data_IF_466511155149
#
_entry.id   IF_466511155149
#
_cell.length_a   1.000
_cell.length_b   1.000
_cell.length_c   1.000
_cell.angle_alpha   90.00
_cell.angle_beta   90.00
_cell.angle_gamma   90.00
#
_symmetry.space_group_name_H-M   'P 1'
#
loop_
_entity.id
_entity.type
_entity.pdbx_description
1 polymer ?
#
# COMPACT_ATOMS: atom_id res chain seq x y z
N UNK A 1 15.45 -20.74 -11.23
CA UNK A 1 15.92 -19.30 -11.08
C UNK A 1 17.44 -18.90 -11.90
N UNK A 2 16.80 -17.89 -12.24
CA UNK A 2 18.54 -17.39 -12.47
C UNK A 2 19.42 -16.86 -11.39
N UNK A 3 21.02 -17.48 -11.99
CA UNK A 3 21.85 -16.71 -11.60
C UNK A 3 22.27 -15.52 -10.56
N UNK A 4 22.43 -15.30 -9.76
CA UNK A 4 22.71 -13.89 -8.46
C UNK A 4 24.02 -13.36 -9.02
N UNK A 5 24.18 -12.56 -10.44
CA UNK A 5 25.07 -12.24 -10.90
C UNK A 5 26.25 -11.15 -9.84
N UNK A 6 25.35 -10.84 -8.57
CA UNK A 6 25.85 -9.80 -7.26
C UNK A 6 27.14 -10.56 -6.60
N UNK A 7 26.60 -11.79 -6.33
CA UNK A 7 27.55 -12.83 -5.60
C UNK A 7 28.53 -13.62 -6.58
N UNK A 8 27.70 -14.14 -8.13
CA UNK A 8 28.88 -15.07 -8.68
C UNK A 8 30.11 -14.12 -8.97
N UNK A 9 31.11 -15.29 -9.69
CA UNK A 9 32.45 -14.94 -10.10
C UNK A 9 32.73 -14.87 -11.74
N UNK A 10 33.00 -13.47 -12.05
CA UNK A 10 32.89 -13.83 -13.21
C UNK A 10 32.89 -14.70 -14.30
N UNK A 11 33.81 -15.95 -13.93
CA UNK A 11 33.63 -17.22 -14.84
C UNK A 11 32.31 -18.11 -15.22
N UNK A 12 31.19 -17.86 -13.49
CA UNK A 12 30.50 -18.42 -13.41
C UNK A 12 29.59 -17.53 -14.23
N UNK A 13 29.48 -16.52 -14.58
CA UNK A 13 28.40 -15.11 -15.01
C UNK A 13 28.62 -15.84 -16.80
N UNK A 14 29.71 -16.19 -17.09
CA UNK A 14 29.80 -16.21 -18.59
C UNK A 14 29.49 -17.48 -18.97
N UNK A 15 29.87 -18.64 -17.87
CA UNK A 15 29.51 -19.91 -17.98
C UNK A 15 28.13 -20.40 -17.44
N UNK A 16 27.29 -19.36 -17.29
CA UNK A 16 25.90 -19.80 -17.04
C UNK A 16 24.87 -20.21 -18.33
N UNK A 17 24.55 -20.53 -19.06
CA UNK A 17 23.60 -21.73 -19.93
C UNK A 17 22.54 -19.50 -20.03
N UNK A 18 21.71 -19.61 -19.01
CA UNK A 18 20.95 -18.37 -19.23
C UNK A 18 20.93 -17.41 -19.83
N UNK A 19 22.62 -16.89 -18.69
CA UNK A 19 22.87 -15.56 -18.80
C UNK A 19 23.58 -15.58 -20.50
N UNK A 20 24.34 -16.85 -20.93
CA UNK A 20 24.13 -16.64 -22.45
C UNK A 20 23.33 -16.56 -23.29
N UNK A 21 21.96 -17.15 -23.22
CA UNK A 21 21.08 -17.19 -24.56
C UNK A 21 20.43 -15.46 -24.06
N UNK A 22 20.26 -15.00 -22.96
CA UNK A 22 20.29 -13.77 -22.69
C UNK A 22 21.37 -12.48 -23.62
N UNK A 23 22.17 -12.52 -23.73
CA UNK A 23 23.48 -11.73 -24.23
C UNK A 23 23.33 -11.99 -25.70
N UNK A 24 23.24 -13.34 -26.22
CA UNK A 24 23.50 -13.82 -27.66
C UNK A 24 22.10 -13.47 -28.13
N UNK A 25 20.67 -13.50 -27.44
CA UNK A 25 19.47 -12.76 -27.73
C UNK A 25 19.26 -11.16 -27.92
N UNK A 26 20.00 -10.62 -27.14
CA UNK A 26 19.78 -9.02 -27.21
C UNK A 26 20.97 -8.50 -28.13
N UNK A 27 22.24 -9.76 -28.29
CA UNK A 27 23.10 -9.02 -29.18
C UNK A 27 24.26 -7.97 -28.94
N UNK A 28 24.17 -7.44 -27.79
CA UNK A 28 25.27 -7.06 -27.20
C UNK A 28 26.21 -7.78 -26.79
N UNK A 29 27.53 -7.00 -26.18
CA UNK A 29 28.38 -7.64 -25.01
C UNK A 29 27.92 -7.41 -23.99
N UNK A 30 28.22 -7.91 -22.77
CA UNK A 30 28.12 -7.61 -21.10
C UNK A 30 29.39 -6.77 -20.71
N UNK A 31 29.73 -5.91 -19.75
CA UNK A 31 30.53 -5.35 -18.66
C UNK A 31 30.05 -4.47 -17.96
N UNK A 32 30.80 -4.68 -16.19
CA UNK A 32 30.82 -4.19 -15.88
C UNK A 32 30.98 -2.51 -16.08
N UNK A 33 31.44 -2.23 -17.27
CA UNK A 33 32.34 -1.00 -17.27
C UNK A 33 31.26 -0.56 -18.73
N UNK A 34 30.17 0.03 -18.54
CA UNK A 34 29.37 0.82 -19.43
C UNK A 34 29.57 0.97 -20.61
N UNK A 35 31.31 1.42 -20.76
CA UNK A 35 31.62 1.79 -21.81
C UNK A 35 31.87 0.50 -22.86
N UNK A 36 32.12 -0.23 -22.60
CA UNK A 36 32.36 -1.44 -23.28
C UNK A 36 31.38 -1.97 -23.67
N UNK A 37 30.08 -1.85 -23.77
CA UNK A 37 28.67 -2.14 -23.89
C UNK A 37 27.97 -1.28 -25.21
N UNK A 38 28.43 -2.48 -26.73
CA UNK A 38 28.37 -1.76 -27.74
C UNK A 38 26.40 -1.78 -28.12
N UNK A 39 25.59 -0.30 -27.70
CA UNK A 39 24.43 -0.63 -27.82
C UNK A 39 24.21 -0.36 -29.92
N UNK A 40 24.46 0.06 -30.26
CA UNK A 40 24.66 -0.02 -31.84
C UNK A 40 24.15 -1.80 -32.22
N UNK A 41 25.02 -2.72 -31.71
CA UNK A 41 24.55 -3.85 -31.88
C UNK A 41 23.31 -4.56 -31.69
N UNK A 42 22.52 -4.01 -30.48
CA UNK A 42 21.05 -4.16 -29.84
C UNK A 42 20.24 -4.84 -31.30
N UNK A 43 19.67 -5.56 -30.54
CA UNK A 43 19.03 -6.43 -32.04
C UNK A 43 17.87 -6.09 -31.69
N UNK A 44 16.99 -5.63 -30.50
CA UNK A 44 15.78 -5.46 -29.66
C UNK A 44 15.62 -4.44 -29.12
N UNK A 45 14.60 -3.48 -29.50
CA UNK A 45 14.47 -1.99 -28.85
C UNK A 45 13.52 -2.05 -27.60
N UNK A 46 13.00 -3.23 -27.06
CA UNK A 46 11.80 -3.49 -25.78
C UNK A 46 12.41 -4.88 -25.19
N UNK A 47 12.72 -4.84 -24.51
CA UNK A 47 13.48 -6.04 -23.99
C UNK A 47 11.93 -6.01 -22.55
N UNK A 48 11.27 -6.74 -22.72
CA UNK A 48 10.22 -7.24 -21.68
C UNK A 48 10.18 -8.22 -20.70
N UNK A 49 10.41 -8.19 -19.32
CA UNK A 49 10.80 -9.06 -18.12
C UNK A 49 9.17 -9.63 -18.15
N UNK A 50 8.49 -10.70 -18.43
CA UNK A 50 7.75 -11.32 -18.19
C UNK A 50 7.77 -12.10 -16.82
N UNK A 51 7.37 -12.07 -16.06
CA UNK A 51 7.31 -13.27 -14.58
C UNK A 51 5.73 -13.24 -13.92
N UNK A 52 5.86 -14.61 -13.42
CA UNK A 52 4.66 -14.69 -12.92
C UNK A 52 4.07 -13.96 -11.90
N UNK A 53 2.91 -13.24 -10.66
CA UNK A 53 2.61 -12.31 -10.14
C UNK A 53 3.05 -12.82 -8.68
N UNK A 54 3.77 -14.18 -7.80
CA UNK A 54 3.74 -14.42 -7.25
C UNK A 54 4.97 -13.87 -6.85
N UNK A 55 5.87 -14.37 -5.27
CA UNK A 55 7.13 -14.20 -4.82
C UNK A 55 8.30 -14.87 -5.00
N UNK A 56 8.21 -15.92 -6.25
CA UNK A 56 9.23 -16.21 -6.86
C UNK A 56 9.58 -15.89 -8.40
N UNK A 57 8.18 -15.06 -8.80
CA UNK A 57 8.19 -14.47 -10.12
C UNK A 57 9.05 -12.98 -10.19
N UNK A 58 8.53 -12.01 -8.22
CA UNK A 58 9.34 -11.11 -8.09
C UNK A 58 10.71 -11.30 -7.65
N UNK A 59 11.76 -12.14 -7.51
CA UNK A 59 13.06 -12.54 -6.94
C UNK A 59 13.38 -13.03 -8.20
N UNK A 60 12.83 -13.50 -9.61
CA UNK A 60 13.67 -13.54 -11.15
C UNK A 60 13.82 -12.03 -11.31
N UNK A 61 12.34 -11.64 -11.06
CA UNK A 61 12.45 -10.43 -12.02
C UNK A 61 13.56 -9.39 -11.28
N UNK A 62 14.01 -9.58 -9.49
CA UNK A 62 15.08 -8.90 -9.38
C UNK A 62 16.40 -9.56 -9.67
N UNK A 63 16.59 -10.64 -9.40
CA UNK A 63 18.00 -11.44 -10.34
C UNK A 63 18.05 -10.17 -11.89
N UNK A 64 17.08 -10.60 -12.64
CA UNK A 64 16.94 -10.06 -13.95
C UNK A 64 17.37 -8.33 -14.32
N UNK A 65 17.02 -7.66 -13.23
CA UNK A 65 17.15 -6.16 -12.98
C UNK A 65 18.91 -6.00 -12.57
N UNK A 66 19.20 -7.08 -11.30
CA UNK A 66 20.73 -7.01 -11.07
C UNK A 66 21.58 -7.63 -12.33
N UNK A 67 21.03 -8.23 -13.17
CA UNK A 67 21.96 -8.46 -14.53
C UNK A 67 21.96 -7.48 -14.98
N UNK A 68 21.13 -6.55 -15.41
CA UNK A 68 21.03 -5.29 -16.15
C UNK A 68 21.85 -4.40 -15.99
N UNK A 69 21.53 -4.25 -14.36
CA UNK A 69 22.15 -2.67 -13.75
C UNK A 69 23.54 -3.38 -13.86
N UNK A 70 23.91 -4.41 -13.14
CA UNK A 70 25.65 -4.44 -13.00
C UNK A 70 26.33 -4.30 -14.38
N UNK A 71 25.50 -5.10 -15.50
CA UNK A 71 26.12 -5.60 -16.80
C UNK A 71 25.55 -5.17 -18.01
N UNK A 72 24.50 -4.32 -18.23
CA UNK A 72 23.91 -3.85 -19.59
C UNK A 72 22.95 -2.92 -19.23
N UNK A 73 23.47 -1.77 -17.88
CA UNK A 73 22.90 -0.74 -17.64
C UNK A 73 22.85 0.47 -18.59
N UNK A 74 23.80 0.59 -20.33
CA UNK A 74 23.21 1.20 -20.83
C UNK A 74 21.87 1.17 -21.53
N UNK A 75 21.15 -0.16 -21.56
CA UNK A 75 20.07 -0.81 -21.90
C UNK A 75 18.80 -0.47 -21.23
N UNK A 76 19.23 0.08 -19.83
CA UNK A 76 18.05 0.86 -18.51
C UNK A 76 18.18 1.77 -18.95
N UNK A 77 19.20 2.99 -18.78
CA UNK A 77 19.32 4.10 -19.58
C UNK A 77 18.77 4.60 -20.55
N UNK A 78 18.87 3.76 -21.37
CA UNK A 78 18.38 4.18 -23.17
C UNK A 78 17.14 4.00 -23.13
N UNK A 79 16.84 3.47 -21.84
CA UNK A 79 15.20 2.87 -22.06
C UNK A 79 14.88 1.80 -22.56
N UNK A 80 15.39 1.09 -22.93
CA UNK A 80 15.28 -0.79 -23.91
C UNK A 80 14.68 -1.69 -22.76
N UNK A 81 14.70 -1.37 -21.28
CA UNK A 81 14.00 -2.27 -20.18
C UNK A 81 12.56 -2.18 -19.93
N UNK A 82 11.65 -3.19 -19.89
CA UNK A 82 10.48 -2.93 -19.29
C UNK A 82 9.98 -4.33 -18.69
N UNK A 83 8.57 -4.14 -17.46
CA UNK A 83 8.31 -5.10 -17.03
C UNK A 83 7.12 -5.38 -17.38
N UNK A 84 6.38 -6.31 -17.84
CA UNK A 84 4.87 -6.76 -18.07
C UNK A 84 4.40 -6.69 -17.13
N UNK A 85 3.02 -5.95 -17.44
CA UNK A 85 2.15 -6.13 -16.64
C UNK A 85 0.63 -6.99 -16.74
N UNK A 86 0.88 -7.88 -16.27
CA UNK A 86 -0.32 -9.09 -16.75
C UNK A 86 -1.48 -8.62 -15.85
N UNK A 87 -2.56 -9.17 -16.23
CA UNK A 87 -3.79 -8.91 -15.16
C UNK A 87 -3.64 -9.61 -14.15
N UNK A 88 -3.75 -9.47 -12.72
CA UNK A 88 -4.55 -10.17 -11.65
C UNK A 88 -5.65 -11.01 -11.73
N UNK A 89 -6.90 -10.38 -12.28
CA UNK A 89 -7.98 -11.04 -12.40
C UNK A 89 -8.80 -10.66 -13.49
N UNK A 90 -9.68 -12.16 -13.73
CA UNK A 90 -10.46 -12.09 -14.99
C UNK A 90 -12.31 -12.10 -14.49
N UNK A 91 -13.24 -11.04 -14.62
CA UNK A 91 -14.49 -10.78 -14.21
C UNK A 91 -15.31 -10.95 -15.08
N UNK A 92 -16.33 -11.90 -14.81
CA UNK A 92 -17.27 -11.82 -16.04
C UNK A 92 -18.80 -11.74 -15.88
N UNK A 93 -19.18 -11.01 -16.15
CA UNK A 93 -20.81 -10.72 -15.71
C UNK A 93 -21.46 -11.05 -17.13
N UNK A 94 -22.34 -12.20 -16.72
CA UNK A 94 -23.66 -12.74 -17.90
C UNK A 94 -22.28 -12.78 -19.12
N UNK A 95 -22.18 -11.94 -20.32
CA UNK A 95 -21.54 -12.49 -21.44
C UNK A 95 -20.61 -11.90 -21.66
N UNK A 96 -20.13 -10.68 -20.66
CA UNK A 96 -18.97 -9.74 -21.35
C UNK A 96 -18.18 -10.03 -19.98
N UNK A 97 -16.51 -10.12 -20.27
CA UNK A 97 -15.28 -10.19 -19.64
C UNK A 97 -14.74 -9.00 -19.64
N UNK A 98 -14.08 -8.49 -18.31
CA UNK A 98 -13.12 -7.38 -18.08
C UNK A 98 -11.62 -8.02 -17.51
N UNK A 99 -10.90 -7.42 -17.46
CA UNK A 99 -9.71 -7.75 -17.32
C UNK A 99 -9.05 -6.88 -16.01
N UNK A 100 -9.00 -6.76 -14.60
CA UNK A 100 -8.59 -5.71 -13.72
C UNK A 100 -6.37 -5.98 -13.60
N UNK A 101 -5.92 -5.39 -13.03
CA UNK A 101 -4.61 -5.64 -13.22
C UNK A 101 -4.12 -5.35 -11.85
N UNK A 102 -4.58 -5.02 -10.80
CA UNK A 102 -4.49 -4.54 -9.22
C UNK A 102 -5.86 -4.86 -8.12
N UNK A 103 -5.27 -5.56 -6.86
CA UNK A 103 -6.69 -5.19 -5.93
C UNK A 103 -7.28 -4.14 -6.27
N UNK A 104 -6.53 -2.55 -6.50
CA UNK A 104 -7.38 -1.31 -6.24
C UNK A 104 -8.42 -1.13 -7.40
N UNK A 105 -8.48 -1.66 -8.51
CA UNK A 105 -9.40 -1.74 -9.49
C UNK A 105 -10.17 -2.71 -8.98
N UNK A 106 -10.11 -3.91 -9.06
CA UNK A 106 -11.38 -4.79 -7.59
C UNK A 106 -11.98 -4.30 -7.02
N UNK A 107 -11.56 -3.71 -5.94
CA UNK A 107 -12.23 -3.13 -5.00
C UNK A 107 -12.86 -2.01 -5.23
N UNK A 108 -12.32 -0.81 -6.38
CA UNK A 108 -13.65 -0.03 -7.00
C UNK A 108 -14.19 -0.31 -7.69
N UNK A 109 -14.31 -1.59 -8.73
CA UNK A 109 -15.22 -2.21 -9.30
C UNK A 109 -16.58 -2.47 -8.52
N UNK A 110 -15.58 -3.22 -7.11
CA UNK A 110 -16.85 -3.91 -6.37
C UNK A 110 -17.19 -3.16 -5.31
N UNK A 111 -17.05 -1.71 -5.46
CA UNK A 111 -17.77 -0.63 -4.38
C UNK A 111 -18.98 0.26 -5.84
N UNK A 112 -18.41 -0.01 -6.58
CA UNK A 112 -19.15 1.01 -7.92
C UNK A 112 -20.01 -0.02 -7.99
N UNK A 113 -20.02 -1.61 -8.25
CA UNK A 113 -21.28 -2.39 -8.17
C UNK A 113 -22.41 -2.08 -7.32
N UNK A 114 -21.75 -1.99 -5.73
CA UNK A 114 -22.35 -2.67 -4.70
C UNK A 114 -22.90 -1.83 -4.32
N UNK A 115 -23.09 -0.48 -4.40
CA UNK A 115 -23.48 0.85 -4.46
C UNK A 115 -24.88 1.43 -4.89
N UNK A 116 -25.17 0.67 -5.79
CA UNK A 116 -26.16 1.02 -6.86
C UNK A 116 -27.53 0.71 -6.16
N UNK A 117 -28.19 2.12 -6.68
CA UNK A 117 -29.45 2.06 -6.02
C UNK A 117 -29.45 2.12 -4.21
N UNK A 118 -28.42 2.46 -4.09
CA UNK A 118 -28.04 2.78 -2.09
C UNK A 118 -28.02 4.24 -1.90
N UNK A 119 -28.32 4.61 -0.54
CA UNK A 119 -28.18 5.87 0.44
C UNK A 119 -27.77 5.71 1.61
N UNK A 120 -26.71 6.50 1.79
CA UNK A 120 -25.96 6.11 3.29
C UNK A 120 -25.77 7.64 3.89
N UNK A 121 -26.70 7.14 5.39
CA UNK A 121 -27.06 8.49 5.79
C UNK A 121 -26.50 8.54 7.22
N UNK A 122 -25.79 9.57 8.05
CA UNK A 122 -25.90 9.67 9.23
C UNK A 122 -26.98 9.59 10.30
N UNK A 123 -26.30 8.94 11.35
CA UNK A 123 -27.66 9.45 12.17
C UNK A 123 -28.83 10.21 12.44
N UNK A 124 -28.02 11.40 12.30
CA UNK A 124 -29.10 12.70 12.61
C UNK A 124 -29.84 12.57 10.95
N UNK A 125 -29.78 11.90 9.75
CA UNK A 125 -29.70 12.54 8.30
C UNK A 125 -29.44 13.47 7.98
N UNK A 126 -28.63 14.44 8.60
CA UNK A 126 -28.10 15.69 8.10
C UNK A 126 -27.19 15.73 6.72
N UNK A 127 -26.29 14.41 6.62
CA UNK A 127 -25.55 14.02 5.78
C UNK A 127 -26.27 12.51 4.88
N UNK A 128 -26.07 12.81 3.52
CA UNK A 128 -26.61 11.09 2.97
C UNK A 128 -25.77 11.44 1.91
N UNK A 129 -25.04 9.97 1.28
CA UNK A 129 -24.37 10.30 0.08
C UNK A 129 -24.59 8.98 -0.67
N UNK A 130 -24.84 8.90 -2.13
CA UNK A 130 -25.88 8.03 -2.52
C UNK A 130 -24.28 7.77 -4.19
N UNK A 131 -24.38 6.67 -4.94
CA UNK A 131 -23.83 6.17 -6.15
C UNK A 131 -22.20 6.82 -5.99
N UNK A 132 -22.07 7.75 -6.65
CA UNK A 132 -20.48 8.19 -7.07
C UNK A 132 -19.92 8.56 -5.68
N UNK A 133 -21.10 9.74 -5.48
CA UNK A 133 -20.73 9.95 -3.73
C UNK A 133 -20.10 9.15 -2.55
N UNK A 134 -21.14 8.39 -2.73
CA UNK A 134 -21.15 6.91 -1.93
C UNK A 134 -19.52 5.96 -2.39
N UNK A 135 -19.38 5.83 -3.30
CA UNK A 135 -17.85 5.41 -4.31
C UNK A 135 -17.04 5.99 -3.08
N UNK A 136 -17.12 7.15 -3.04
CA UNK A 136 -15.83 8.13 -2.89
C UNK A 136 -15.52 7.62 -1.20
N UNK A 137 -16.98 8.10 -0.69
CA UNK A 137 -16.97 7.83 0.69
C UNK A 137 -16.63 6.83 1.17
N UNK A 138 -16.98 5.54 0.61
CA UNK A 138 -16.39 4.32 1.26
C UNK A 138 -14.81 4.07 0.90
N UNK A 139 -14.27 4.52 0.30
CA UNK A 139 -12.73 4.31 -0.65
C UNK A 139 -12.18 5.09 0.64
N UNK A 140 -12.77 6.34 1.14
CA UNK A 140 -11.76 7.28 2.22
C UNK A 140 -12.26 7.06 3.61
N UNK A 141 -13.41 6.24 3.66
CA UNK A 141 -13.63 5.28 4.86
C UNK A 141 -12.68 4.80 5.24
N UNK A 142 -12.60 3.44 4.22
CA UNK A 142 -11.44 2.09 3.82
C UNK A 142 -9.89 2.68 3.90
N UNK A 143 -9.66 3.60 3.27
CA UNK A 143 -8.51 4.17 3.60
C UNK A 143 -7.91 4.73 5.21
N UNK A 144 -8.92 5.45 5.66
CA UNK A 144 -9.27 5.67 7.40
C UNK A 144 -9.28 4.29 8.16
N UNK A 145 -9.45 3.26 8.03
CA UNK A 145 -9.01 2.01 9.11
C UNK A 145 -8.12 1.65 8.55
N UNK A 146 -7.96 1.40 7.54
CA UNK A 146 -6.70 0.31 6.75
C UNK A 146 -5.05 1.48 7.38
N UNK A 147 -5.19 2.84 7.71
CA UNK A 147 -4.17 3.39 8.06
C UNK A 147 -3.84 3.25 9.45
N UNK A 148 -4.60 2.64 10.60
CA UNK A 148 -4.22 2.37 11.84
C UNK A 148 -3.93 1.10 11.22
N UNK A 149 -3.50 0.19 10.81
CA UNK A 149 -3.17 -1.20 10.10
C UNK A 149 -1.44 -0.65 10.08
N UNK A 150 -1.10 0.04 10.24
CA UNK A 150 0.47 1.05 10.05
C UNK A 150 0.85 0.40 11.40
N UNK A 151 2.44 0.20 11.34
CA UNK A 151 3.33 -0.54 12.53
C UNK A 151 3.16 1.54 13.75
N UNK A 152 3.28 2.49 12.54
CA UNK A 152 3.50 3.65 13.01
C UNK A 152 2.45 3.86 13.91
N UNK A 153 1.16 3.13 13.57
CA UNK A 153 -0.28 3.89 13.99
C UNK A 153 -0.48 2.71 15.13
N UNK A 154 -0.43 1.50 15.01
CA UNK A 154 -0.89 0.17 15.56
C UNK A 154 -1.11 0.07 17.05
N UNK A 155 0.06 0.89 17.65
CA UNK A 155 0.63 1.08 19.38
C UNK A 155 -0.50 2.13 19.45
N UNK A 156 -1.17 3.31 18.55
CA UNK A 156 -2.39 4.56 19.13
C UNK A 156 -3.16 3.90 18.91
N UNK A 157 -4.22 3.84 19.83
CA UNK A 157 -5.66 3.63 19.86
C UNK A 157 -6.27 4.96 18.36
N UNK A 158 -7.41 4.46 17.91
CA UNK A 158 -8.02 5.50 17.37
C UNK A 158 -8.89 6.69 18.08
N UNK A 159 -9.37 6.44 19.17
CA UNK A 159 -9.54 7.02 20.10
C UNK A 159 -9.00 8.59 20.09
N UNK A 160 -7.57 8.31 20.14
CA UNK A 160 -6.61 8.84 20.87
C UNK A 160 -5.98 9.76 19.48
N UNK A 161 -5.95 8.95 18.21
CA UNK A 161 -5.65 10.11 17.00
C UNK A 161 -6.64 10.86 17.25
N UNK A 162 -7.74 10.33 16.89
CA UNK A 162 -9.21 11.42 16.49
C UNK A 162 -9.07 12.67 17.64
N UNK A 163 -8.89 12.23 18.95
CA UNK A 163 -8.99 13.77 19.51
C UNK A 163 -7.57 14.45 19.41
N UNK A 164 -6.47 13.75 18.98
CA UNK A 164 -5.34 14.75 18.56
C UNK A 164 -5.65 15.42 17.33
N UNK A 165 -6.63 14.72 16.38
CA UNK A 165 -6.93 15.73 15.34
C UNK A 165 -7.89 16.55 15.43
N UNK A 166 -8.80 16.56 15.88
CA UNK A 166 -9.53 17.48 16.72
C UNK A 166 -8.93 18.56 17.96
N UNK A 167 -8.00 18.40 18.24
CA UNK A 167 -7.65 19.29 19.41
C UNK A 167 -6.80 20.56 18.50
N UNK A 168 -6.78 19.88 16.74
CA UNK A 168 -5.37 20.63 16.12
C UNK A 168 -4.18 20.62 16.51
N UNK A 169 -3.62 20.01 17.19
CA UNK A 169 -2.24 19.75 17.48
C UNK A 169 -1.67 19.70 16.38
N UNK A 170 -0.37 20.50 16.41
CA UNK A 170 0.73 21.40 14.75
C UNK A 170 2.10 20.61 15.83
N UNK A 171 3.30 20.24 14.51
CA UNK A 171 4.07 19.86 15.03
C UNK A 171 5.16 21.18 16.20
N UNK A 172 4.63 22.29 15.85
CA UNK A 172 5.36 23.56 16.68
C UNK A 172 5.11 23.48 17.86
N UNK A 173 3.59 22.89 18.56
CA UNK A 173 2.80 22.88 19.73
C UNK A 173 4.08 22.29 20.83
N UNK A 174 4.50 21.31 20.12
CA UNK A 174 6.01 20.50 21.09
C UNK A 174 6.94 20.93 21.57
N UNK A 175 6.68 22.51 21.08
CA UNK A 175 8.18 23.29 21.45
C UNK A 175 7.39 24.86 22.39
N UNK A 176 6.03 24.30 22.85
CA UNK A 176 4.92 25.65 23.60
C UNK A 176 3.88 24.81 24.67
N UNK A 177 4.85 25.19 25.92
CA UNK A 177 4.18 24.39 27.39
C UNK A 177 2.94 24.43 27.95
N UNK A 178 2.33 25.69 27.49
CA UNK A 178 0.86 26.45 27.76
C UNK A 178 0.02 25.64 26.81
N UNK A 179 0.95 25.57 25.65
CA UNK A 179 -0.38 25.10 24.50
C UNK A 179 -0.04 23.20 24.91
N UNK A 180 0.47 23.05 24.92
CA UNK A 180 0.67 21.61 25.28
C UNK A 180 -0.54 20.95 25.99
N UNK A 181 -0.47 21.92 27.29
CA UNK A 181 -0.84 21.85 28.29
C UNK A 181 -2.55 21.52 28.09
N UNK A 182 -2.99 22.45 27.32
CA UNK A 182 -4.52 22.80 26.35
C UNK A 182 -4.78 21.94 25.94
N UNK A 183 -4.01 21.56 24.96
CA UNK A 183 -4.10 19.99 24.35
C UNK A 183 -4.07 18.46 25.03
N UNK A 184 -3.19 18.63 26.06
CA UNK A 184 -3.29 17.75 26.92
C UNK A 184 -4.40 17.61 28.03
N UNK A 185 -5.13 18.47 28.42
CA UNK A 185 -6.34 18.80 29.15
C UNK A 185 -7.51 18.47 27.86
N UNK A 186 -7.90 19.32 26.90
CA UNK A 186 -8.63 18.62 25.55
C UNK A 186 -8.41 16.84 25.57
N UNK A 187 -7.30 16.56 25.11
CA UNK A 187 -7.82 14.85 25.29
C UNK A 187 -7.80 14.15 26.52
N UNK A 188 -7.71 14.35 27.53
CA UNK A 188 -8.57 13.97 29.00
C UNK A 188 -9.62 13.82 28.74
N UNK A 189 -10.53 15.12 28.28
CA UNK A 189 -11.55 15.49 28.49
C UNK A 189 -12.36 14.75 27.24
N UNK A 190 -11.89 14.73 26.36
CA UNK A 190 -12.64 13.61 24.83
C UNK A 190 -12.09 12.35 25.20
N UNK A 191 -11.32 11.80 25.90
CA UNK A 191 -11.33 10.17 25.99
C UNK A 191 -12.78 9.97 27.42
N UNK A 192 -12.46 10.96 28.43
CA UNK A 192 -13.33 10.71 29.68
C UNK A 192 -15.29 10.64 28.54
N UNK A 193 -15.50 11.43 27.66
CA UNK A 193 -16.53 12.24 26.94
C UNK A 193 -16.91 10.35 26.19
N UNK A 194 -15.67 10.40 25.69
CA UNK A 194 -15.96 9.22 24.57
C UNK A 194 -15.74 7.76 25.21
N UNK A 195 -15.70 7.51 26.60
CA UNK A 195 -15.36 6.50 27.34
C UNK A 195 -17.33 6.40 27.59
N UNK A 196 -18.01 7.70 28.07
CA UNK A 196 -18.85 7.81 28.35
C UNK A 196 -20.05 8.22 27.74
N UNK A 197 -20.25 8.72 26.90
CA UNK A 197 -21.60 9.24 26.08
C UNK A 197 -21.00 8.21 24.47
N UNK A 198 -20.39 7.79 24.34
CA UNK A 198 -20.25 7.12 22.95
C UNK A 198 -19.59 5.08 23.39
N UNK A 199 -19.55 5.02 24.86
CA UNK A 199 -19.63 3.79 25.02
C UNK A 199 -17.76 3.28 24.26
N UNK A 200 -16.80 3.62 23.82
CA UNK A 200 -15.80 3.37 23.44
C UNK A 200 -14.87 2.92 25.13
N UNK A 201 -15.00 1.33 24.93
CA UNK A 201 -14.01 0.94 26.03
C UNK A 201 -12.96 0.84 26.39
N UNK A 202 -11.97 1.39 25.82
CA UNK A 202 -10.76 1.61 25.35
C UNK A 202 -10.26 2.79 25.67
N UNK A 203 -11.61 4.42 25.99
CA UNK A 203 -11.07 5.64 26.54
C UNK A 203 -11.34 5.34 27.80
N UNK A 204 -11.47 4.18 28.51
CA UNK A 204 -11.53 3.87 29.98
C UNK A 204 -10.17 4.17 30.54
N UNK A 205 -9.64 2.98 30.04
CA UNK A 205 -8.56 2.85 30.13
C UNK A 205 -7.01 3.82 30.07
N UNK A 206 -7.25 4.52 29.22
CA UNK A 206 -6.34 5.59 28.58
C UNK A 206 -6.43 6.87 29.67
N UNK A 207 -4.84 7.17 29.45
CA UNK A 207 -4.46 8.25 30.34
C UNK A 207 -3.79 9.51 29.46
N UNK A 208 -4.07 10.22 29.32
CA UNK A 208 -2.83 11.24 28.07
C UNK A 208 -2.17 11.81 29.37
N UNK A 209 -1.01 12.00 30.05
CA UNK A 209 -0.39 12.45 30.39
C UNK A 209 1.26 13.64 29.59
N UNK A 210 1.24 14.53 30.06
CA UNK A 210 2.30 15.41 29.27
C UNK A 210 4.14 15.04 30.46
N UNK A 211 4.71 14.71 29.59
CA UNK A 211 6.04 14.93 29.67
C UNK A 211 7.25 15.41 29.38
N UNK A 212 8.08 16.10 29.79
CA UNK A 212 9.32 16.74 29.20
C UNK A 212 10.06 15.54 28.59
N UNK A 213 11.02 16.03 27.60
CA UNK A 213 11.77 15.49 26.77
C UNK A 213 13.31 16.08 27.42
N UNK A 214 14.15 15.61 27.20
CA UNK A 214 15.61 15.12 27.63
C UNK A 214 16.32 16.74 26.69
N UNK A 215 15.52 17.39 25.23
CA UNK A 215 15.75 18.21 24.41
C UNK A 215 14.27 19.75 24.55
N UNK A 216 13.94 19.48 26.26
CA UNK A 216 13.08 20.82 26.13
C UNK A 216 11.79 20.49 25.49
N UNK A 217 11.60 19.61 25.03
CA UNK A 217 10.41 19.38 24.19
C UNK A 217 9.14 18.95 25.13
N UNK A 218 7.60 19.37 25.06
CA UNK A 218 6.84 18.41 25.58
C UNK A 218 6.01 17.06 24.67
N UNK A 219 5.96 16.39 25.38
CA UNK A 219 5.87 15.03 24.54
C UNK A 219 4.36 14.73 25.45
N UNK A 220 3.24 14.05 24.86
CA UNK A 220 1.87 13.45 25.29
C UNK A 220 2.51 11.72 25.84
N UNK A 221 2.67 11.10 26.62
CA UNK A 221 2.32 10.19 26.65
C UNK A 221 1.19 9.44 27.13
N UNK A 222 0.21 8.50 26.51
CA UNK A 222 -0.48 7.86 26.63
C UNK A 222 -0.53 6.33 27.54
N UNK A 223 -1.11 6.43 28.59
CA UNK A 223 -0.57 5.48 29.77
C UNK A 223 -1.82 4.12 29.44
N UNK A 224 -1.53 3.32 28.96
CA UNK A 224 -2.68 2.02 28.82
C UNK A 224 -3.33 1.55 30.15
N UNK A 225 -2.42 1.48 31.45
CA UNK A 225 -2.96 1.31 32.59
C UNK A 225 -1.80 -0.11 33.20
N UNK A 226 -1.18 -0.81 31.77
CA UNK A 226 -0.40 -2.39 32.30
C UNK A 226 1.46 -2.05 32.03
N UNK A 227 1.35 -0.54 31.85
CA UNK A 227 3.12 -0.03 32.35
C UNK A 227 3.77 0.04 30.36
N UNK A 228 2.86 -0.13 29.81
CA UNK A 228 3.11 0.38 28.22
C UNK A 228 2.48 1.63 27.93
N UNK A 229 3.47 2.59 27.78
CA UNK A 229 2.97 4.30 27.58
C UNK A 229 3.68 4.30 26.07
N UNK A 230 2.28 4.56 25.06
CA UNK A 230 3.19 5.22 23.63
C UNK A 230 3.05 6.37 23.65
N UNK A 231 4.19 7.06 23.22
CA UNK A 231 4.34 8.45 23.01
C UNK A 231 4.07 9.15 21.66
N UNK A 232 3.35 10.44 22.06
CA UNK A 232 2.88 11.26 20.56
C UNK A 232 4.02 12.29 20.82
N UNK A 233 4.49 12.01 19.86
CA UNK A 233 5.66 12.92 19.04
C UNK A 233 5.60 13.81 18.09
N UNK A 234 6.40 14.86 17.83
CA UNK A 234 6.49 15.23 16.55
C UNK A 234 6.38 14.71 15.35
N UNK A 235 7.29 13.44 15.11
CA UNK A 235 7.35 12.77 14.34
C UNK A 235 6.25 12.11 13.78
N UNK A 236 5.28 11.27 14.93
CA UNK A 236 4.33 10.56 14.76
C UNK A 236 3.49 12.13 14.64
N UNK A 237 3.11 13.03 14.33
CA UNK A 237 2.66 14.24 13.91
C UNK A 237 3.32 14.22 12.48
N UNK A 238 3.99 14.13 12.15
CA UNK A 238 4.79 14.46 10.61
C UNK A 238 4.46 13.20 10.04
N UNK A 239 4.82 11.70 10.35
CA UNK A 239 4.35 11.09 9.28
C UNK A 239 3.20 10.81 8.35
N UNK A 240 3.36 10.38 7.27
CA UNK A 240 2.21 9.80 6.24
C UNK A 240 1.21 9.55 6.67
N UNK A 241 1.21 8.12 7.53
CA UNK A 241 0.22 8.14 8.06
C UNK A 241 -1.16 8.70 8.81
N UNK A 242 -0.34 9.24 9.88
CA UNK A 242 -1.54 10.53 10.74
C UNK A 242 -1.58 11.92 9.58
N UNK A 243 -0.68 12.22 8.83
CA UNK A 243 -1.64 13.09 7.80
C UNK A 243 -2.25 12.54 6.75
N UNK A 244 -2.11 11.16 6.49
CA UNK A 244 -3.17 11.02 5.95
C UNK A 244 -5.14 10.64 6.45
N UNK A 245 -4.76 10.61 7.26
CA UNK A 245 -5.97 10.22 8.53
C UNK A 245 -6.78 11.69 8.68
N UNK A 246 -5.72 12.91 9.12
CA UNK A 246 -5.46 14.02 9.13
C UNK A 246 -6.80 14.57 8.04
N UNK A 247 -6.19 14.19 6.60
CA UNK A 247 -7.01 15.26 5.82
C UNK A 247 -8.20 14.63 5.32
N UNK A 248 -8.72 12.72 5.59
CA UNK A 248 -9.25 12.67 5.35
C UNK A 248 -10.46 12.44 6.50
N UNK A 249 -10.21 12.49 7.64
CA UNK A 249 -11.29 12.56 8.78
C UNK A 249 -12.18 13.83 8.89
N UNK A 250 -12.24 14.96 8.48
CA UNK A 250 -13.28 16.39 8.18
C UNK A 250 -14.61 16.23 7.49
N UNK A 251 -14.18 14.55 6.42
CA UNK A 251 -15.48 14.40 5.40
C UNK A 251 -15.68 13.21 5.91
N UNK A 252 -15.26 12.43 6.38
CA UNK A 252 -15.70 11.12 6.80
C UNK A 252 -16.35 10.63 7.89
N UNK A 253 -16.37 11.92 9.06
CA UNK A 253 -16.34 12.10 10.63
C UNK A 253 -17.46 11.58 10.86
N UNK A 254 -18.97 12.30 10.07
CA UNK A 254 -19.80 11.86 10.14
C UNK A 254 -20.82 10.47 9.91
N UNK A 255 -19.39 9.94 9.27
CA UNK A 255 -19.90 8.76 9.20
C UNK A 255 -18.97 7.76 9.49
N UNK A 256 -18.22 8.15 10.63
CA UNK A 256 -17.71 6.93 11.57
C UNK A 256 -18.57 6.20 12.70
N UNK A 257 -18.99 5.26 12.81
CA UNK A 257 -20.02 4.81 13.99
C UNK A 257 -19.18 4.88 15.03
N UNK A 258 -18.29 5.00 15.41
CA UNK A 258 -17.63 5.18 16.70
C UNK A 258 -17.63 6.66 16.87
N UNK A 259 -17.96 7.75 15.94
CA UNK A 259 -18.92 9.02 16.11
C UNK A 259 -20.12 9.25 16.52
N UNK A 260 -20.49 8.55 15.24
CA UNK A 260 -22.29 8.64 15.17
C UNK A 260 -23.20 7.37 15.93
N UNK A 261 -22.38 5.97 16.41
CA UNK A 261 -22.99 4.77 16.89
C UNK A 261 -23.75 3.99 15.88
N UNK A 262 -24.07 4.62 14.88
CA UNK A 262 -25.08 4.19 13.99
C UNK A 262 -25.12 4.40 12.50
N UNK A 263 -25.74 4.37 11.36
CA UNK A 263 -25.58 4.86 9.91
C UNK A 263 -26.93 4.69 9.38
N UNK A 264 -27.36 4.92 8.46
CA UNK A 264 -28.66 4.13 7.85
C UNK A 264 -28.43 3.92 6.45
N UNK A 265 -28.45 2.71 5.93
CA UNK A 265 -28.15 2.20 4.55
C UNK A 265 -29.82 1.96 4.39
N UNK A 266 -30.25 2.94 3.64
CA UNK A 266 -31.72 2.93 2.78
C UNK A 266 -31.41 2.00 1.08
N UNK A 267 -31.73 0.98 1.02
CA UNK A 267 -32.36 0.12 -0.31
C UNK A 267 -33.57 0.40 -1.31
N UNK A 268 -34.14 -0.08 -2.39
CA UNK A 268 -34.96 0.01 -2.75
C UNK A 268 -36.40 -0.49 -2.03
N UNK A 269 -36.03 -1.48 -1.32
CA UNK A 269 -37.25 -1.78 -0.40
C UNK A 269 -37.06 -1.70 1.09
N UNK A 270 -36.08 -1.24 2.19
CA UNK A 270 -35.70 -1.17 3.51
C UNK A 270 -34.88 -0.32 3.64
N UNK A 271 -34.75 0.03 5.01
CA UNK A 271 -33.91 1.06 5.61
C UNK A 271 -33.01 -0.68 6.19
N UNK A 272 -31.77 -0.01 6.63
CA UNK A 272 -31.03 -1.31 7.51
C UNK A 272 -29.85 -0.17 8.19
N UNK A 273 -30.00 -0.55 9.85
CA UNK A 273 -28.82 -0.04 10.31
C UNK A 273 -27.72 -0.24 10.82
N UNK A 274 -26.94 0.02 10.09
CA UNK A 274 -25.41 -0.26 10.24
C UNK A 274 -24.62 0.29 11.33
N UNK A 275 -24.12 -0.90 12.24
CA UNK A 275 -23.48 -0.72 13.83
C UNK A 275 -22.02 -0.73 13.20
N UNK A 276 -21.48 -1.22 12.68
CA UNK A 276 -20.20 -1.24 12.03
C UNK A 276 -19.18 -0.79 10.49
N UNK A 277 -18.47 -0.66 10.51
CA UNK A 277 -17.89 -0.56 9.27
C UNK A 277 -17.90 -1.38 8.55
N UNK A 278 -17.17 -2.68 8.71
CA UNK A 278 -17.40 -4.30 8.63
C UNK A 278 -18.37 -4.90 7.83
N UNK A 279 -20.01 -4.45 8.54
CA UNK A 279 -20.99 -5.13 8.60
C UNK A 279 -21.18 -3.78 7.03
N UNK A 280 -21.00 -2.51 7.00
CA UNK A 280 -21.00 -1.87 5.68
C UNK A 280 -20.04 -2.75 4.39
N UNK A 281 -19.17 -2.93 4.63
CA UNK A 281 -18.49 -3.31 3.64
C UNK A 281 -18.99 -4.60 3.00
N UNK A 282 -19.11 -5.64 3.83
CA UNK A 282 -19.70 -7.28 3.99
C UNK A 282 -21.06 -6.64 2.98
N UNK A 283 -22.07 -6.30 3.19
CA UNK A 283 -23.13 -5.70 2.67
C UNK A 283 -22.65 -5.34 1.11
N UNK A 284 -21.81 -3.92 0.78
CA UNK A 284 -21.74 -3.69 -0.49
C UNK A 284 -20.86 -4.55 -1.39
N UNK A 285 -19.55 -5.55 -0.91
CA UNK A 285 -19.22 -6.14 -1.78
C UNK A 285 -19.91 -7.64 -1.69
N UNK A 286 -20.92 -7.97 -0.94
CA UNK A 286 -22.24 -8.81 -1.71
C UNK A 286 -23.15 -8.87 -2.83
N UNK A 287 -23.07 -7.16 -2.93
CA UNK A 287 -24.17 -6.50 -3.56
C UNK A 287 -23.21 -6.59 -5.20
N UNK A 288 -21.99 -6.37 -4.71
CA UNK A 288 -21.17 -5.93 -5.95
C UNK A 288 -20.40 -7.48 -6.21
N UNK A 289 -20.35 -8.62 -5.84
CA UNK A 289 -19.87 -9.72 -6.35
C UNK A 289 -21.76 -10.41 -7.07
N UNK A 290 -22.87 -9.83 -6.59
CA UNK A 290 -23.90 -10.62 -6.97
C UNK A 290 -23.88 -10.68 -8.54
N UNK A 291 -23.79 -11.58 -9.48
CA UNK A 291 -24.09 -12.18 -11.05
C UNK A 291 -22.64 -11.73 -11.09
N UNK A 292 -22.09 -12.05 -10.54
CA UNK A 292 -19.98 -11.73 -11.27
C UNK A 292 -19.59 -13.29 -10.80
N UNK A 293 -18.63 -13.46 -11.67
CA UNK A 293 -17.53 -14.58 -11.52
C UNK A 293 -16.29 -14.54 -11.67
N UNK A 294 -15.41 -14.44 -10.33
CA UNK A 294 -14.47 -13.72 -10.15
C UNK A 294 -13.28 -14.97 -10.41
N UNK A 295 -12.45 -14.78 -11.46
CA UNK A 295 -11.24 -15.42 -11.87
C UNK A 295 -9.78 -14.65 -11.02
N UNK A 296 -9.17 -15.44 -10.31
CA UNK A 296 -7.69 -15.11 -9.78
C UNK A 296 -6.51 -15.53 -10.45
N UNK A 297 -5.74 -14.93 -11.24
CA UNK A 297 -4.63 -15.75 -11.89
C UNK A 297 -3.60 -14.79 -10.67
N UNK A 298 -2.73 -16.23 -10.37
CA UNK A 298 -1.68 -16.82 -9.82
C UNK A 298 -0.66 -16.37 -10.32
N UNK A 299 -0.15 -16.92 -11.60
CA UNK A 299 0.84 -17.30 -12.46
C UNK A 299 -0.04 -17.21 -13.60
N UNK A 300 1.66 -16.76 -14.81
CA UNK A 300 0.87 -16.87 -16.25
C UNK A 300 0.64 -18.11 -17.04
N UNK A 301 1.28 -19.49 -16.15
CA UNK A 301 0.56 -20.92 -16.85
C UNK A 301 -0.68 -20.83 -16.12
N UNK A 302 -1.42 -19.95 -15.64
CA UNK A 302 -3.14 -20.43 -15.46
C UNK A 302 -3.76 -19.89 -16.72
N UNK A 303 -3.77 -18.67 -17.64
CA UNK A 303 -3.85 -17.81 -18.85
C UNK A 303 -3.81 -19.03 -19.68
N UNK A 304 -4.56 -19.05 -20.47
CA UNK A 304 -4.53 -19.42 -22.00
C UNK A 304 -3.53 -18.48 -22.74
N UNK A 305 -3.23 -19.47 -23.56
CA UNK A 305 -2.16 -18.54 -24.88
C UNK A 305 -2.65 -17.44 -25.34
N UNK A 306 -4.64 -17.22 -25.56
CA UNK A 306 -5.16 -16.18 -26.38
C UNK A 306 -5.27 -15.19 -25.14
N UNK A 307 -5.61 -15.55 -23.94
CA UNK A 307 -5.89 -14.64 -22.89
C UNK A 307 -4.15 -13.55 -22.82
N UNK A 308 -3.04 -14.46 -22.23
CA UNK A 308 -1.36 -14.00 -22.17
C UNK A 308 -1.66 -12.95 -23.20
N UNK A 309 -1.95 -13.78 -24.48
CA UNK A 309 -1.77 -12.41 -25.88
C UNK A 309 -2.37 -11.18 -25.87
N UNK A 310 -3.86 -11.19 -25.61
CA UNK A 310 -4.69 -10.32 -25.58
C UNK A 310 -4.48 -9.18 -24.22
N UNK A 311 -3.90 -9.67 -23.03
CA UNK A 311 -3.92 -8.81 -22.10
C UNK A 311 -2.60 -8.64 -21.96
N UNK A 312 -1.31 -9.30 -22.22
CA UNK A 312 0.18 -9.09 -21.99
C UNK A 312 1.00 -8.73 -22.96
N UNK A 313 0.53 -9.29 -24.40
CA UNK A 313 1.84 -9.07 -25.05
C UNK A 313 1.25 -8.82 -26.56
N UNK A 314 0.01 -8.13 -26.83
CA UNK A 314 -0.68 -7.76 -28.36
C UNK A 314 0.24 -6.27 -27.76
N UNK A 315 1.16 -5.65 -28.43
CA UNK A 315 1.48 -4.49 -28.21
C UNK A 315 0.23 -3.39 -28.84
N UNK A 316 -0.72 -3.36 -29.20
CA UNK A 316 -1.72 -2.68 -28.71
C UNK A 316 -3.03 -2.37 -28.21
N UNK A 317 -2.84 -3.40 -26.78
CA UNK A 317 -3.69 -3.48 -24.99
C UNK A 317 -2.66 -3.81 -24.36
N UNK A 318 -1.32 -3.99 -24.22
CA UNK A 318 -0.81 -4.48 -23.17
C UNK A 318 0.06 -2.93 -22.65
N UNK A 319 0.10 -3.39 -21.32
CA UNK A 319 0.45 -2.54 -20.17
C UNK A 319 2.03 -2.64 -19.96
N UNK A 320 3.08 -1.49 -19.98
CA UNK A 320 4.45 -2.26 -20.00
C UNK A 320 4.81 -0.98 -19.01
N UNK A 321 5.55 -1.15 -17.81
CA UNK A 321 5.83 -0.82 -17.11
C UNK A 321 7.83 -0.24 -17.27
N UNK A 322 8.05 1.17 -17.54
CA UNK A 322 9.13 0.98 -18.17
C UNK A 322 10.37 1.16 -16.99
N UNK A 323 11.54 0.34 -16.78
CA UNK A 323 12.43 0.51 -16.50
C UNK A 323 13.18 1.94 -16.15
N UNK A 324 13.44 2.33 -15.39
CA UNK A 324 13.93 4.19 -15.15
C UNK A 324 15.41 3.81 -13.86
N UNK A 325 16.27 4.52 -14.28
CA UNK A 325 17.34 4.67 -13.33
C UNK A 325 17.71 5.89 -12.82
N UNK A 326 16.68 6.68 -12.08
CA UNK A 326 16.51 7.69 -11.46
C UNK A 326 17.81 8.20 -10.66
N UNK A 327 18.53 6.98 -9.79
CA UNK A 327 19.51 7.67 -8.61
C UNK A 327 20.41 6.26 -8.81
N UNK A 328 21.53 6.15 -9.84
CA UNK A 328 22.65 4.73 -9.89
C UNK A 328 23.39 4.60 -8.61
N UNK A 329 23.45 5.38 -7.77
CA UNK A 329 24.10 5.28 -6.09
C UNK A 329 23.26 4.98 -5.59
N UNK A 330 22.17 4.95 -4.85
CA UNK A 330 20.77 4.31 -4.60
C UNK A 330 20.71 3.07 -4.48
N UNK A 331 20.10 2.86 -6.23
CA UNK A 331 20.12 1.76 -6.78
C UNK A 331 21.33 0.60 -6.67
N UNK A 332 22.54 1.26 -6.43
CA UNK A 332 23.78 0.35 -6.12
C UNK A 332 24.20 -0.29 -4.85
N UNK A 333 23.56 0.71 -4.14
CA UNK A 333 23.51 0.35 -2.62
C UNK A 333 22.29 -0.77 -2.20
N UNK A 334 21.12 -0.48 -3.15
CA UNK A 334 20.32 -1.26 -2.40
C UNK A 334 20.31 -2.67 -3.38
N UNK A 335 21.03 -3.07 -4.36
CA UNK A 335 21.25 -4.08 -5.17
C UNK A 335 22.56 -4.79 -4.05
N UNK A 336 23.63 -4.30 -3.27
CA UNK A 336 24.55 -4.82 -2.52
C UNK A 336 23.84 -5.24 -1.01
N UNK A 337 22.85 -4.53 -0.63
CA UNK A 337 22.34 -5.29 0.36
C UNK A 337 21.06 -6.40 -0.50
N UNK A 338 20.26 -5.89 -0.74
CA UNK A 338 19.24 -6.93 -0.90
C UNK A 338 19.96 -8.08 -1.66
N UNK A 339 21.17 -7.98 -2.36
CA UNK A 339 21.54 -9.13 -3.35
C UNK A 339 22.82 -9.87 -2.91
N UNK A 340 23.52 -8.53 -2.49
CA UNK A 340 25.10 -8.79 -1.98
C UNK A 340 25.41 -10.06 -0.79
N UNK A 341 26.61 -10.66 -0.53
CA UNK A 341 27.09 -11.82 0.37
C UNK A 341 26.58 -11.31 1.75
N UNK A 342 26.66 -10.23 1.96
CA UNK A 342 26.55 -9.88 3.52
C UNK A 342 25.36 -9.96 4.15
N UNK A 343 24.74 -11.07 5.07
CA UNK A 343 23.59 -10.88 5.48
C UNK A 343 22.79 -10.09 6.18
N UNK A 344 24.07 -9.34 7.58
CA UNK A 344 23.45 -8.37 8.16
C UNK A 344 22.76 -7.53 7.72
N UNK A 345 23.26 -6.17 6.63
CA UNK A 345 22.69 -5.28 6.28
C UNK A 345 21.45 -5.51 5.25
N UNK A 346 21.04 -6.72 4.95
CA UNK A 346 19.84 -7.60 4.41
C UNK A 346 18.49 -7.66 5.32
N UNK A 347 19.41 -8.26 6.89
CA UNK A 347 18.59 -8.76 7.65
C UNK A 347 17.55 -7.49 8.34
N UNK A 348 19.14 -6.29 8.45
CA UNK A 348 18.75 -5.26 8.98
C UNK A 348 17.40 -4.22 8.22
N UNK A 349 17.86 -4.08 6.79
CA UNK A 349 16.62 -3.68 5.39
C UNK A 349 15.33 -4.20 5.85
N UNK A 350 15.40 -5.67 6.15
CA UNK A 350 13.97 -6.22 6.62
C UNK A 350 13.42 -6.08 7.30
N UNK A 351 14.01 -6.49 8.49
CA UNK A 351 13.13 -5.73 9.88
C UNK A 351 13.10 -4.52 9.60
N UNK A 352 13.65 -3.40 9.02
CA UNK A 352 13.29 -2.03 8.88
C UNK A 352 12.00 -1.77 8.34
N UNK A 353 11.84 -2.66 7.39
CA UNK A 353 11.31 -2.49 6.16
C UNK A 353 9.83 -3.43 6.17
N UNK A 354 9.62 -4.27 7.30
CA UNK A 354 9.28 -5.91 7.15
C UNK A 354 7.39 -4.77 6.96
N UNK A 355 7.37 -4.25 7.71
CA UNK A 355 5.76 -3.28 7.78
C UNK A 355 5.15 -2.99 6.40
N UNK A 356 6.41 -2.55 5.64
CA UNK A 356 5.51 -2.22 4.46
C UNK A 356 5.27 -3.70 3.43
N UNK A 357 5.46 -4.65 3.82
CA UNK A 357 5.76 -5.77 3.12
C UNK A 357 4.40 -6.43 2.81
N UNK A 358 4.03 -6.74 1.53
CA UNK A 358 2.47 -6.97 1.19
C UNK A 358 2.87 -8.37 0.28
N UNK A 359 1.93 -9.09 0.42
CA UNK A 359 2.11 -10.16 -0.23
C UNK A 359 2.84 -11.54 0.06
N UNK A 360 2.61 -11.51 1.42
CA UNK A 360 4.12 -12.43 2.18
C UNK A 360 3.12 -13.70 2.16
N UNK A 361 3.34 -14.38 1.51
CA UNK A 361 3.09 -16.16 1.44
C UNK A 361 3.33 -16.85 3.02
N UNK A 362 2.57 -16.75 3.83
CA UNK A 362 2.70 -17.43 5.23
C UNK A 362 1.54 -18.68 4.98
#
# INVERSE_FOLDING_TARGET
KILNVERARLDKIYGNNEIQSLIQAIGVNISRNENDVDIEKLRYHKIIFMTDADVDGAHIRTLLLTFFFRYARPLIENGYVYIAQPPLYKITIGKTSEYLYDDRALDKMMRERGVKGLTLSNRSKTRSFSENELVTLLGDMSGYYNSFHSPVMAEIPAVMVRGLIRSGIEVQDFDNPEKMQEINAYLQHYLIDHAENYGITEAKDYKSLLKETADGKMIIKLDKGEGDAVSITPTLIKSNEYQKIKKSYPEIRSFLIEEEKELYLETENEELVIKSFGELQKIINERGQKGMTLQRFKGLGEMMPQQLWETTMDPTTRTLLKVNLEDAQLCDQLFDILMGDKVEPRRDFIEAHAVYATNIDT
#
